data_IF_254862213397
#
_entry.id   IF_254862213397
#
_cell.length_a   1.000
_cell.length_b   1.000
_cell.length_c   1.000
_cell.angle_alpha   90.00
_cell.angle_beta   90.00
_cell.angle_gamma   90.00
#
_symmetry.space_group_name_H-M   'P 1'
#
loop_
_entity.id
_entity.type
_entity.pdbx_description
1 polymer ?
#
# COMPACT_ATOMS: atom_id res chain seq x y z
N UNK A 1 -0.30 -6.88 -7.95
CA UNK A 1 -0.80 -7.00 -6.34
C UNK A 1 -2.43 -6.20 -6.44
N UNK A 2 -3.47 -6.61 -5.88
CA UNK A 2 -4.76 -5.96 -5.93
C UNK A 2 -4.86 -5.31 -4.86
N UNK A 3 -5.18 -3.84 -5.54
CA UNK A 3 -5.36 -2.65 -4.36
C UNK A 3 -6.86 -2.38 -4.65
N UNK A 4 -8.08 -2.04 -3.79
CA UNK A 4 -8.98 -1.48 -3.87
C UNK A 4 -8.75 -0.04 -4.02
N UNK A 5 -9.69 0.37 -5.00
CA UNK A 5 -9.53 1.60 -5.10
C UNK A 5 -10.15 2.70 -4.33
N UNK A 6 -10.76 2.30 -3.11
CA UNK A 6 -11.08 3.03 -2.04
C UNK A 6 -9.92 3.28 -1.20
N UNK A 7 -8.77 2.63 -0.58
CA UNK A 7 -7.61 3.02 0.04
C UNK A 7 -6.99 3.34 -0.76
N UNK A 8 -6.83 3.99 -2.30
CA UNK A 8 -6.12 5.07 -2.51
C UNK A 8 -6.64 6.42 -2.31
N UNK A 9 -7.93 6.71 -1.85
CA UNK A 9 -8.24 8.20 -0.80
C UNK A 9 -7.89 8.34 -0.15
N UNK A 10 -6.94 7.86 0.58
CA UNK A 10 -6.74 8.04 2.12
C UNK A 10 -4.88 8.55 2.03
N UNK A 11 -4.55 9.43 2.73
CA UNK A 11 -2.90 9.81 2.66
C UNK A 11 -2.39 8.89 2.86
N UNK A 12 -2.41 8.43 4.29
CA UNK A 12 -1.49 7.11 4.50
C UNK A 12 -2.77 5.80 4.49
N UNK A 13 -1.67 5.16 4.25
CA UNK A 13 -1.72 3.41 4.50
C UNK A 13 -1.24 2.98 5.96
N UNK A 14 -1.93 2.38 6.60
CA UNK A 14 -1.44 1.58 7.74
C UNK A 14 -0.93 0.09 7.58
N UNK A 15 -0.15 -0.57 7.70
CA UNK A 15 0.05 -1.87 7.57
C UNK A 15 1.39 -2.58 8.81
N UNK A 16 1.35 -3.70 8.82
CA UNK A 16 2.11 -4.49 9.68
C UNK A 16 3.40 -4.67 8.79
N UNK A 17 4.42 -4.26 10.05
CA UNK A 17 5.86 -4.95 9.21
C UNK A 17 6.05 -6.26 9.48
N UNK A 18 5.37 -6.68 8.97
CA UNK A 18 5.83 -8.46 8.83
C UNK A 18 5.85 -9.05 10.39
N UNK A 19 4.98 -7.91 11.43
CA UNK A 19 4.67 -8.24 12.91
C UNK A 19 3.33 -7.76 12.74
N UNK A 20 2.23 -8.42 13.67
CA UNK A 20 1.13 -7.64 14.02
C UNK A 20 0.84 -6.75 15.53
N UNK A 21 2.46 -7.04 15.82
CA UNK A 21 2.47 -6.41 17.49
C UNK A 21 2.87 -4.36 17.26
N UNK A 22 3.28 -4.34 16.00
CA UNK A 22 3.73 -2.95 15.58
C UNK A 22 2.78 -2.39 14.24
N UNK A 23 2.79 -1.36 13.91
CA UNK A 23 1.71 -0.68 12.62
C UNK A 23 2.47 0.00 12.45
N UNK A 24 3.03 0.41 10.41
CA UNK A 24 3.59 1.41 10.50
C UNK A 24 2.11 2.47 9.50
N UNK A 25 2.63 3.45 8.83
CA UNK A 25 1.93 4.19 8.84
C UNK A 25 3.26 5.04 7.45
N UNK A 26 2.55 4.55 6.21
CA UNK A 26 3.46 5.07 5.35
C UNK A 26 2.39 6.13 4.28
N UNK A 27 3.05 7.10 3.62
CA UNK A 27 2.71 7.84 2.71
C UNK A 27 1.77 6.66 1.29
N UNK A 28 0.57 6.88 0.96
CA UNK A 28 -0.07 6.16 0.17
C UNK A 28 0.84 5.92 -1.36
N UNK A 29 1.20 7.57 -1.82
CA UNK A 29 2.21 7.85 -2.86
C UNK A 29 3.75 6.66 -2.67
N UNK A 30 4.31 7.03 -1.47
CA UNK A 30 5.47 6.00 -1.44
C UNK A 30 5.42 4.81 -1.95
N UNK A 31 4.20 4.22 -1.24
CA UNK A 31 3.84 2.71 -0.97
C UNK A 31 3.79 2.41 -3.02
N UNK A 32 2.78 3.00 -3.84
CA UNK A 32 2.86 3.23 -5.17
C UNK A 32 4.41 3.80 -6.01
N UNK A 33 4.73 4.75 -5.67
CA UNK A 33 6.06 4.84 -6.32
C UNK A 33 7.38 4.49 -6.12
N UNK A 34 7.43 3.73 -4.83
CA UNK A 34 8.83 3.13 -4.02
C UNK A 34 8.56 2.40 -3.70
N UNK A 35 7.52 1.71 -3.20
CA UNK A 35 7.75 0.42 -2.89
C UNK A 35 7.12 -0.54 -3.42
N UNK A 36 6.35 -0.64 -4.61
CA UNK A 36 5.95 -1.49 -5.43
C UNK A 36 7.24 -1.31 -6.91
N UNK A 37 7.35 -0.63 -7.27
CA UNK A 37 8.80 -0.87 -8.29
C UNK A 37 10.24 -1.56 -7.67
N UNK A 38 10.41 -1.06 -5.89
CA UNK A 38 11.49 -1.75 -5.25
C UNK A 38 10.88 -3.06 -4.92
N UNK A 39 9.41 -3.56 -5.26
CA UNK A 39 9.29 -5.42 -5.27
C UNK A 39 8.99 -5.80 -6.05
N UNK A 40 9.32 -5.48 -7.49
CA UNK A 40 8.83 -5.69 -9.11
C UNK A 40 7.64 -5.96 -9.03
N UNK A 41 6.55 -5.49 -8.52
CA UNK A 41 5.38 -5.59 -8.22
C UNK A 41 4.68 -4.76 -8.76
N UNK A 42 3.83 -5.30 -9.74
CA UNK A 42 2.57 -4.28 -10.85
C UNK A 42 1.12 -4.57 -9.98
N UNK A 43 0.59 -2.98 -9.26
CA UNK A 43 -0.96 -3.22 -8.71
C UNK A 43 -1.64 -2.82 -9.78
N UNK A 44 -3.12 -3.71 -9.88
CA UNK A 44 -3.99 -3.60 -10.28
C UNK A 44 -5.43 -3.45 -9.36
N UNK A 45 -5.87 -1.95 -10.02
CA UNK A 45 -6.87 -1.69 -9.30
C UNK A 45 -7.99 -2.00 -9.40
N UNK A 46 -8.90 -2.40 -8.06
CA UNK A 46 -10.21 -3.29 -8.39
C UNK A 46 -10.97 -2.21 -7.39
N UNK A 47 -12.29 -2.29 -8.08
CA UNK A 47 -13.13 -2.03 -7.23
C UNK A 47 -13.93 -2.73 -6.75
N UNK A 48 -14.72 -2.97 -5.64
CA UNK A 48 -15.96 -3.83 -4.79
C UNK A 48 -17.32 -3.37 -5.37
#
# INVERSE_FOLDING_TARGET
LLIDKDVLKDEYIACHPCNNTTSLKIKTKDVLEKVLPAMDHEATLVTL
#
